data_IF_629200327364
#
_entry.id   IF_629200327364
#
_cell.length_a   1.000
_cell.length_b   1.000
_cell.length_c   1.000
_cell.angle_alpha   90.00
_cell.angle_beta   90.00
_cell.angle_gamma   90.00
#
_symmetry.space_group_name_H-M   'P 1'
#
loop_
_entity.id
_entity.type
_entity.pdbx_description
1 polymer ?
#
# COMPACT_ATOMS: atom_id res chain seq x y z
N UNK A 1 -14.10 1.03 -1.16
CA UNK A 1 -13.72 0.33 -2.13
C UNK A 1 -12.55 1.17 -2.47
N UNK A 2 -11.24 0.96 -2.35
CA UNK A 2 -10.11 1.63 -2.56
C UNK A 2 -9.24 0.96 -3.55
N UNK A 3 -9.31 1.57 -5.02
CA UNK A 3 -8.04 1.36 -6.18
C UNK A 3 -6.51 1.16 -5.65
N UNK A 4 -5.83 -0.03 -5.87
CA UNK A 4 -4.49 -0.48 -5.92
C UNK A 4 -4.11 -0.28 -7.02
N UNK A 5 -3.24 0.72 -7.40
CA UNK A 5 -2.57 0.52 -9.38
C UNK A 5 -1.13 0.40 -8.51
N UNK A 6 -0.27 -0.63 -9.45
CA UNK A 6 0.74 -1.46 -8.77
C UNK A 6 2.10 -1.27 -9.98
N UNK A 7 1.27 -1.08 -10.90
CA UNK A 7 2.40 -1.28 -12.56
C UNK A 7 1.59 -0.75 -13.75
N UNK A 8 0.43 -0.17 -13.41
CA UNK A 8 -0.19 0.02 -14.54
C UNK A 8 -0.69 -0.56 -15.51
N UNK A 9 -0.74 -2.12 -15.33
CA UNK A 9 -1.17 -3.00 -16.24
C UNK A 9 -2.37 -3.60 -15.40
N UNK A 10 -2.57 -3.78 -14.21
CA UNK A 10 -3.73 -4.09 -13.29
C UNK A 10 -4.23 -3.28 -12.15
N UNK A 11 -5.52 -3.20 -12.10
CA UNK A 11 -6.49 -2.48 -10.68
C UNK A 11 -6.70 -3.32 -9.71
N UNK A 12 -6.51 -2.94 -8.62
CA UNK A 12 -6.89 -4.30 -7.70
C UNK A 12 -7.66 -3.55 -6.90
N UNK A 13 -8.65 -4.36 -6.22
CA UNK A 13 -9.98 -3.89 -6.11
C UNK A 13 -9.98 -4.03 -4.13
N UNK A 14 -9.76 -3.10 -3.25
CA UNK A 14 -9.52 -3.64 -1.88
C UNK A 14 -10.97 -3.37 -1.37
N UNK A 15 -11.63 -4.66 -0.98
CA UNK A 15 -12.80 -4.65 0.05
C UNK A 15 -12.74 -4.46 1.49
N UNK A 16 -11.65 -4.22 1.88
CA UNK A 16 -11.21 -3.80 3.28
C UNK A 16 -11.28 -2.39 3.74
N UNK A 17 -12.15 -2.20 3.59
CA UNK A 17 -12.20 -0.61 4.63
C UNK A 17 -11.47 0.06 5.68
N UNK A 18 -10.46 -0.94 6.32
CA UNK A 18 -9.51 -0.58 7.77
C UNK A 18 -8.19 -0.45 6.66
N UNK A 19 -7.61 0.47 7.43
CA UNK A 19 -6.05 0.95 7.14
C UNK A 19 -5.65 -0.17 7.11
N UNK A 20 -4.83 -0.32 6.30
CA UNK A 20 -3.89 -1.23 6.32
C UNK A 20 -3.03 -1.73 5.20
N UNK A 21 -1.77 -2.11 5.24
CA UNK A 21 -0.95 -2.41 3.91
C UNK A 21 -0.98 -3.76 3.61
N UNK A 22 -0.35 -3.55 2.01
CA UNK A 22 -0.69 -4.54 1.36
C UNK A 22 0.83 -5.48 0.61
N UNK A 23 0.94 -7.02 0.61
CA UNK A 23 1.77 -7.19 0.13
C UNK A 23 1.79 -7.23 -1.46
N UNK A 24 2.55 -7.10 -2.21
CA UNK A 24 2.58 -7.28 -3.84
C UNK A 24 3.58 -8.26 -4.18
N UNK A 25 3.03 -9.56 -5.01
CA UNK A 25 3.92 -10.79 -5.05
C UNK A 25 4.11 -10.70 -6.56
N UNK A 26 5.38 -10.09 -7.15
CA UNK A 26 5.52 -9.59 -8.54
C UNK A 26 5.78 -10.83 -9.53
N UNK A 27 5.72 -12.26 -9.03
CA UNK A 27 5.94 -13.15 -10.11
C UNK A 27 4.46 -13.69 -10.03
N UNK A 28 3.38 -13.40 -9.49
CA UNK A 28 2.01 -14.37 -9.48
C UNK A 28 1.08 -12.68 -9.85
N UNK A 29 1.73 -11.38 -9.76
CA UNK A 29 0.72 -10.31 -9.81
C UNK A 29 -0.36 -10.25 -8.80
N UNK A 30 -0.06 -10.39 -7.65
CA UNK A 30 -1.61 -10.69 -6.94
C UNK A 30 -1.15 -10.00 -5.50
N UNK A 31 -2.11 -9.39 -4.66
CA UNK A 31 -2.24 -9.02 -3.52
C UNK A 31 -2.74 -9.32 -2.72
N UNK A 32 -2.37 -9.13 -1.34
CA UNK A 32 -2.33 -10.12 0.04
C UNK A 32 -2.46 -8.74 0.84
N UNK A 33 -3.25 -8.62 2.10
CA UNK A 33 -2.93 -8.33 3.23
C UNK A 33 -1.66 -8.54 3.72
N UNK A 34 -1.17 -7.39 4.19
CA UNK A 34 0.30 -7.37 5.43
C UNK A 34 -0.40 -7.02 6.50
N UNK A 35 0.23 -7.61 8.03
CA UNK A 35 -0.26 -7.47 9.21
C UNK A 35 0.05 -5.90 9.53
N UNK A 36 -0.93 -4.92 10.00
CA UNK A 36 -1.07 -4.11 9.77
C UNK A 36 -0.08 -3.49 11.14
N UNK A 37 0.04 -4.39 12.30
CA UNK A 37 0.47 -4.16 13.54
C UNK A 37 2.27 -4.81 13.26
N UNK A 38 2.26 -4.95 12.52
CA UNK A 38 4.09 -5.24 12.28
C UNK A 38 4.71 -3.97 11.30
N UNK A 39 3.92 -3.18 11.21
CA UNK A 39 4.43 -1.75 10.42
C UNK A 39 4.34 -0.67 11.04
N UNK A 40 5.53 0.01 11.37
CA UNK A 40 5.86 0.92 11.63
C UNK A 40 6.85 2.20 11.10
N UNK A 41 5.45 3.30 10.96
CA UNK A 41 6.39 3.90 10.18
C UNK A 41 7.00 5.62 11.35
N UNK A 42 8.26 5.55 10.92
CA UNK A 42 8.69 6.33 12.34
C UNK A 42 8.44 7.81 12.07
N UNK A 43 8.82 7.70 10.66
CA UNK A 43 8.92 9.79 10.39
C UNK A 43 7.76 9.52 9.03
N UNK A 44 7.19 10.77 8.64
CA UNK A 44 6.67 11.09 7.41
C UNK A 44 7.44 12.46 7.30
N UNK A 45 7.50 12.49 5.54
CA UNK A 45 8.55 13.45 5.22
C UNK A 45 7.71 14.89 5.34
N UNK A 46 8.46 16.18 5.49
CA UNK A 46 7.70 17.59 6.23
C UNK A 46 7.21 17.55 4.83
N UNK A 47 5.66 17.96 4.84
CA UNK A 47 4.48 18.71 4.54
C UNK A 47 4.59 19.81 3.60
N UNK A 48 4.60 20.23 2.47
CA UNK A 48 4.95 21.21 1.97
C UNK A 48 3.71 22.62 2.71
N UNK A 49 4.22 23.47 2.15
CA UNK A 49 3.09 24.73 2.50
C UNK A 49 1.67 24.32 1.57
N UNK A 50 0.96 24.97 2.56
CA UNK A 50 -0.62 24.96 2.13
C UNK A 50 -1.37 23.63 2.13
N UNK A 51 -0.58 22.21 2.15
CA UNK A 51 -0.76 21.23 1.76
C UNK A 51 -1.02 20.21 3.26
N UNK A 52 -1.66 19.20 3.44
CA UNK A 52 -2.08 18.46 4.31
C UNK A 52 -2.05 16.71 3.90
N UNK A 53 -1.53 15.83 4.59
CA UNK A 53 -1.56 14.27 4.44
C UNK A 53 -2.82 13.80 4.21
N UNK A 54 -3.18 13.28 3.24
CA UNK A 54 -4.63 12.79 3.33
C UNK A 54 -4.93 11.40 3.66
N UNK A 55 -3.67 10.92 3.10
CA UNK A 55 -3.63 9.26 3.16
C UNK A 55 -2.30 8.84 3.56
N UNK A 56 -1.84 7.68 3.76
CA UNK A 56 -0.49 7.09 3.51
C UNK A 56 -0.32 5.63 3.07
N UNK A 57 -0.83 5.59 1.91
CA UNK A 57 -0.90 3.86 1.23
C UNK A 57 0.32 3.13 0.90
N UNK A 58 0.57 2.01 1.78
CA UNK A 58 1.97 1.25 1.65
C UNK A 58 1.67 -0.60 0.63
N UNK A 59 2.59 -0.04 0.03
CA UNK A 59 2.64 -1.22 -0.71
C UNK A 59 4.28 -2.13 -0.74
N UNK A 60 4.34 -3.05 -0.45
CA UNK A 60 5.22 -3.99 -0.27
C UNK A 60 5.51 -4.84 -1.39
N UNK A 61 6.56 -4.52 -2.24
CA UNK A 61 6.63 -5.77 -3.35
C UNK A 61 7.87 -6.94 -2.97
N UNK A 62 7.68 -8.04 -3.33
CA UNK A 62 7.96 -8.99 -2.84
C UNK A 62 8.39 -9.87 -4.22
N UNK A 63 9.92 -10.95 -3.86
CA UNK A 63 9.82 -11.78 -4.80
C UNK A 63 10.67 -12.82 -4.08
N UNK A 64 10.14 -13.50 -4.86
CA UNK A 64 10.53 -15.26 -4.12
C UNK A 64 12.16 -15.42 -4.66
N UNK A 65 13.16 -15.85 -3.28
CA UNK A 65 14.28 -16.65 -3.44
C UNK A 65 14.11 -17.65 -4.01
#
# INVERSE_FOLDING_TARGET
>A
MREITVDGARSYFDTNMTDHPHFYWEDTATLSDAPAEELRIERLPRVPEGAEIAAVDVVIRLRRT
#
